data_IF_003542072193
#
_entry.id   IF_003542072193
#
_cell.length_a   1.000
_cell.length_b   1.000
_cell.length_c   1.000
_cell.angle_alpha   90.00
_cell.angle_beta   90.00
_cell.angle_gamma   90.00
#
_symmetry.space_group_name_H-M   'P 1'
#
loop_
_entity.id
_entity.type
_entity.pdbx_description
1 polymer ?
#
# COMPACT_ATOMS: atom_id res chain seq x y z
N UNK A 1 5.23 -19.00 18.61
CA UNK A 1 6.10 -19.35 17.67
C UNK A 1 5.43 -18.28 16.46
N UNK A 2 6.25 -17.05 15.69
CA UNK A 2 5.29 -15.81 15.06
C UNK A 2 5.24 -16.42 13.80
N UNK A 3 4.06 -16.86 13.09
CA UNK A 3 4.01 -17.81 12.25
C UNK A 3 4.14 -16.68 11.11
N UNK A 4 4.71 -16.42 10.49
CA UNK A 4 5.45 -15.44 8.77
C UNK A 4 4.59 -16.06 7.94
N UNK A 5 3.62 -15.74 7.51
CA UNK A 5 2.79 -16.57 6.24
C UNK A 5 3.77 -15.32 5.17
N UNK A 6 4.96 -16.12 4.43
CA UNK A 6 5.24 -15.15 3.08
C UNK A 6 5.16 -15.91 1.43
N UNK A 7 4.09 -16.78 1.48
CA UNK A 7 3.30 -16.43 0.48
C UNK A 7 2.23 -15.08 0.19
N UNK A 8 2.03 -14.24 0.82
CA UNK A 8 1.53 -12.85 0.61
C UNK A 8 2.60 -12.12 0.29
N UNK A 9 1.69 -10.90 -0.58
CA UNK A 9 2.84 -9.50 -0.49
C UNK A 9 1.92 -8.53 -0.36
N UNK A 10 2.15 -7.86 0.94
CA UNK A 10 3.18 -7.92 1.63
C UNK A 10 2.91 -8.79 2.79
N UNK A 11 4.40 -9.65 3.27
CA UNK A 11 4.40 -10.46 4.10
C UNK A 11 2.98 -10.56 5.44
N UNK A 12 2.39 -11.49 5.82
CA UNK A 12 1.15 -11.54 6.70
C UNK A 12 1.88 -12.61 7.86
N UNK A 13 1.39 -11.66 9.30
CA UNK A 13 2.00 -12.52 10.63
C UNK A 13 0.74 -12.94 10.94
N UNK A 14 0.70 -14.02 11.27
CA UNK A 14 -0.49 -14.62 12.19
C UNK A 14 -0.18 -14.22 13.30
N UNK A 15 -1.28 -13.89 14.36
CA UNK A 15 -1.17 -13.76 15.88
C UNK A 15 -2.28 -14.47 16.24
N UNK A 16 -2.32 -15.86 17.03
CA UNK A 16 -3.30 -16.72 17.82
C UNK A 16 -3.57 -16.09 19.14
N UNK A 17 -5.17 -16.40 19.41
CA UNK A 17 -5.18 -15.83 20.30
C UNK A 17 -6.48 -16.85 20.96
N UNK A 18 -7.01 -16.55 22.41
CA UNK A 18 -9.02 -17.10 22.97
C UNK A 18 -9.06 -15.55 23.41
N UNK A 19 -10.61 -15.96 22.99
CA UNK A 19 -11.60 -14.51 23.62
C UNK A 19 -11.65 -15.36 25.17
N UNK A 20 -12.10 -14.53 26.25
CA UNK A 20 -12.28 -15.11 27.84
C UNK A 20 -13.08 -16.07 27.80
N UNK A 21 -13.89 -16.16 26.83
CA UNK A 21 -15.17 -17.01 26.83
C UNK A 21 -14.16 -18.92 26.22
N UNK A 22 -13.08 -18.45 25.58
CA UNK A 22 -12.69 -20.01 25.38
C UNK A 22 -11.93 -20.26 23.89
N UNK A 23 -13.10 -19.04 23.43
CA UNK A 23 -13.21 -19.35 21.64
C UNK A 23 -11.93 -18.76 21.20
N UNK A 24 -11.25 -20.10 19.98
CA UNK A 24 -9.74 -19.28 19.50
C UNK A 24 -9.78 -18.33 18.29
N UNK A 25 -9.36 -17.39 17.84
CA UNK A 25 -9.15 -16.33 16.72
C UNK A 25 -7.84 -16.30 16.28
N UNK A 26 -7.58 -16.16 15.07
CA UNK A 26 -6.92 -15.41 14.66
C UNK A 26 -6.61 -14.27 13.82
N UNK A 27 -5.60 -13.30 14.14
CA UNK A 27 -5.42 -11.85 13.81
C UNK A 27 -4.20 -11.99 12.78
N UNK A 28 -4.59 -11.63 11.69
CA UNK A 28 -3.49 -11.24 10.54
C UNK A 28 -3.00 -10.40 10.12
N UNK A 29 -1.81 -9.73 10.42
CA UNK A 29 -1.01 -8.54 10.72
C UNK A 29 -0.40 -8.32 8.92
N UNK A 30 -0.51 -7.85 8.37
CA UNK A 30 0.22 -7.32 6.85
C UNK A 30 1.80 -6.82 7.65
N UNK A 31 3.05 -7.33 7.27
CA UNK A 31 4.07 -6.55 6.98
C UNK A 31 4.51 -5.40 6.37
N UNK A 32 4.05 -4.31 6.57
CA UNK A 32 4.77 -3.21 5.13
C UNK A 32 6.36 -3.09 5.54
N UNK A 33 6.31 -2.76 3.67
CA UNK A 33 7.43 -2.35 3.56
C UNK A 33 7.43 -0.84 3.45
N UNK A 34 8.58 -0.37 4.30
CA UNK A 34 8.75 0.88 4.46
C UNK A 34 9.78 1.90 3.94
N UNK A 35 10.24 1.74 2.45
CA UNK A 35 11.17 1.66 1.72
C UNK A 35 11.03 3.00 0.64
N UNK A 36 11.89 4.10 0.41
CA UNK A 36 13.01 4.57 1.14
C UNK A 36 12.50 5.25 2.42
N UNK A 37 13.58 5.41 3.26
CA UNK A 37 13.39 6.02 4.40
C UNK A 37 13.40 7.20 4.84
N UNK A 38 13.05 8.68 3.66
CA UNK A 38 13.02 9.64 3.41
C UNK A 38 12.13 10.41 4.63
N UNK A 39 12.71 11.36 4.78
CA UNK A 39 12.00 12.22 6.02
C UNK A 39 10.51 12.76 5.60
N UNK A 40 10.41 13.15 4.42
CA UNK A 40 9.03 13.23 3.63
C UNK A 40 9.46 12.70 2.47
N UNK A 41 7.47 11.57 2.25
CA UNK A 41 7.96 10.65 0.82
C UNK A 41 7.53 12.23 -0.22
N UNK A 42 8.32 11.51 -1.20
CA UNK A 42 7.86 12.13 -2.28
C UNK A 42 7.01 11.20 -3.06
N UNK A 43 6.13 11.88 -4.17
CA UNK A 43 5.10 11.09 -5.35
C UNK A 43 5.86 9.41 -5.41
N UNK A 44 7.48 9.57 -5.89
CA UNK A 44 8.17 8.59 -6.33
C UNK A 44 8.24 7.51 -5.28
N UNK A 45 8.77 8.18 -3.66
CA UNK A 45 8.65 7.12 -2.69
C UNK A 45 7.85 6.25 -2.20
N UNK A 46 6.31 7.30 -2.75
CA UNK A 46 4.99 6.47 -2.43
C UNK A 46 4.41 5.43 -3.36
N UNK A 47 4.71 5.65 -4.46
CA UNK A 47 4.37 4.75 -5.56
C UNK A 47 5.95 3.60 -5.38
N UNK A 48 6.77 3.72 -4.99
CA UNK A 48 7.67 2.52 -4.45
C UNK A 48 6.82 1.82 -3.06
N UNK A 49 6.15 2.50 -2.45
CA UNK A 49 5.67 2.12 -0.81
C UNK A 49 4.76 1.12 -1.55
N UNK A 50 3.70 1.81 -1.89
CA UNK A 50 2.56 1.22 -2.94
C UNK A 50 3.13 0.10 -3.57
N UNK A 51 3.72 -0.51 -4.37
CA UNK A 51 4.11 -1.12 -5.11
C UNK A 51 5.17 -2.52 -4.55
N UNK A 52 6.11 -1.83 -3.43
CA UNK A 52 6.30 -2.88 -2.37
C UNK A 52 5.44 -3.81 -1.74
N UNK A 53 4.41 -3.51 -1.70
CA UNK A 53 3.15 -3.45 -0.79
C UNK A 53 1.96 -3.96 -1.26
N UNK A 54 2.33 -4.37 -2.67
CA UNK A 54 0.77 -4.69 -3.78
C UNK A 54 -0.39 -3.90 -3.82
N UNK A 55 -0.29 -2.83 -3.47
CA UNK A 55 -1.72 -1.62 -3.45
C UNK A 55 -1.84 -1.24 -4.52
N UNK A 56 -2.35 -2.22 -5.52
CA UNK A 56 -2.45 -2.65 -6.99
C UNK A 56 -3.65 -1.41 -7.45
N UNK A 57 -4.94 -1.30 -6.66
CA UNK A 57 -5.94 -0.37 -6.93
C UNK A 57 -5.38 0.87 -6.52
N UNK A 58 -4.39 1.63 -5.82
CA UNK A 58 -3.96 2.85 -5.76
C UNK A 58 -2.79 2.73 -6.98
N UNK A 59 -1.91 1.72 -7.00
CA UNK A 59 -1.38 2.35 -8.10
C UNK A 59 -1.80 2.16 -9.90
N UNK A 60 -2.61 1.44 -9.86
CA UNK A 60 -3.53 2.00 -11.21
C UNK A 60 -4.07 3.30 -11.15
N UNK A 61 -4.79 3.81 -9.68
CA UNK A 61 -5.39 5.44 -9.94
C UNK A 61 -4.73 6.26 -9.93
N UNK A 62 -3.39 6.21 -9.10
CA UNK A 62 -1.92 7.04 -9.48
C UNK A 62 -1.83 7.47 -11.19
N UNK A 63 -1.57 5.80 -11.38
CA UNK A 63 -1.18 5.84 -12.99
C UNK A 63 -2.34 6.61 -14.18
N UNK A 64 -3.53 6.45 -13.73
CA UNK A 64 -4.56 7.12 -14.35
C UNK A 64 -4.35 8.77 -14.02
N UNK A 65 -4.47 9.11 -12.85
CA UNK A 65 -3.87 10.97 -12.42
C UNK A 65 -3.23 11.30 -12.74
N UNK A 66 -1.86 10.75 -12.68
CA UNK A 66 -0.58 11.03 -13.37
C UNK A 66 -0.86 11.26 -14.97
N UNK A 67 -1.60 10.17 -15.37
CA UNK A 67 -1.59 10.04 -17.01
C UNK A 67 -2.72 11.27 -17.47
N UNK A 68 -3.44 11.44 -16.89
CA UNK A 68 -4.56 12.88 -17.07
C UNK A 68 -4.23 14.08 -16.53
N UNK A 69 -3.50 14.02 -16.11
CA UNK A 69 -2.50 15.58 -15.29
C UNK A 69 -3.76 15.96 -14.46
N UNK A 70 -3.81 15.13 -13.50
CA UNK A 70 -5.11 15.61 -12.36
C UNK A 70 -4.45 15.09 -10.91
N UNK A 71 -2.94 15.53 -10.63
CA UNK A 71 -2.57 15.40 -9.49
C UNK A 71 -2.42 16.22 -8.30
N UNK A 72 -2.87 17.77 -8.76
CA UNK A 72 -2.92 18.71 -8.18
C UNK A 72 -4.67 18.60 -7.33
N UNK A 73 -5.48 18.03 -7.96
CA UNK A 73 -6.90 17.74 -7.44
C UNK A 73 -7.18 16.72 -7.04
N UNK A 74 -6.37 15.78 -7.28
CA UNK A 74 -6.77 13.85 -7.48
C UNK A 74 -5.33 13.38 -6.07
N UNK A 75 -4.20 13.70 -6.03
CA UNK A 75 -3.52 13.10 -5.27
C UNK A 75 -3.79 13.61 -3.98
N UNK A 76 -3.50 13.14 -2.88
CA UNK A 76 -3.81 13.51 -1.55
C UNK A 76 -2.00 13.80 -1.03
N UNK A 77 -2.00 15.14 -0.38
CA UNK A 77 -0.39 15.56 -0.38
C UNK A 77 0.39 15.76 -1.05
N UNK A 78 -0.16 16.24 -2.48
CA UNK A 78 0.69 16.62 -3.65
C UNK A 78 0.48 18.35 -3.42
N UNK A 79 1.98 18.81 -3.58
CA UNK A 79 2.09 20.23 -3.41
C UNK A 79 2.84 20.45 -4.34
N UNK A 80 2.37 20.26 -5.72
CA UNK A 80 3.20 20.72 -7.09
C UNK A 80 4.91 20.46 -7.16
N UNK A 81 5.35 19.03 -6.59
CA UNK A 81 6.41 18.66 -6.40
C UNK A 81 7.17 18.49 -8.16
N UNK A 82 8.35 18.75 -8.26
CA UNK A 82 8.66 18.41 -9.76
C UNK A 82 9.65 16.88 -9.72
N UNK A 83 8.64 16.56 -10.52
CA UNK A 83 8.97 14.87 -10.98
C UNK A 83 8.69 14.86 -12.92
N UNK A 84 9.56 13.61 -12.75
CA UNK A 84 9.28 13.05 -14.32
C UNK A 84 8.34 12.04 -14.48
N UNK A 85 7.30 12.55 -15.13
CA UNK A 85 6.33 12.19 -15.61
C UNK A 85 6.31 10.79 -16.03
N UNK A 86 7.71 10.69 -17.23
CA UNK A 86 7.53 9.42 -18.19
C UNK A 86 8.13 7.98 -16.98
N UNK A 87 9.19 8.96 -16.35
CA UNK A 87 9.75 7.36 -15.16
C UNK A 87 8.61 7.46 -13.97
N UNK A 88 8.08 8.41 -13.43
CA UNK A 88 6.75 7.51 -12.38
C UNK A 88 5.70 6.78 -13.27
N UNK A 89 5.52 6.81 -14.37
CA UNK A 89 4.41 5.86 -15.10
C UNK A 89 4.70 4.69 -15.02
N UNK A 90 6.30 4.58 -15.76
CA UNK A 90 7.20 3.50 -15.86
C UNK A 90 7.17 2.88 -14.69
N UNK A 91 7.36 3.49 -13.62
CA UNK A 91 7.85 3.14 -12.06
C UNK A 91 6.40 2.27 -11.75
N UNK A 92 5.05 2.83 -12.16
CA UNK A 92 4.08 1.97 -11.40
C UNK A 92 3.74 1.42 -12.15
N UNK A 93 3.69 1.35 -13.59
CA UNK A 93 3.99 -0.17 -14.53
C UNK A 93 4.73 -1.46 -14.21
N UNK A 94 5.61 -1.01 -14.06
CA UNK A 94 6.87 -1.89 -13.41
C UNK A 94 6.20 -3.09 -12.35
N UNK A 95 5.65 -2.45 -10.99
CA UNK A 95 4.75 -2.44 -10.09
C UNK A 95 3.74 -3.03 -10.28
N UNK A 96 3.33 -2.80 -11.31
CA UNK A 96 1.74 -3.29 -11.54
C UNK A 96 2.52 -4.73 -11.98
N UNK A 97 3.14 -5.17 -12.78
CA UNK A 97 3.50 -6.15 -13.42
C UNK A 97 4.29 -7.07 -12.68
N UNK A 98 5.32 -6.53 -11.75
CA UNK A 98 6.10 -7.29 -10.69
C UNK A 98 4.79 -8.11 -9.89
N UNK A 99 3.67 -7.49 -9.61
CA UNK A 99 3.06 -7.98 -8.33
C UNK A 99 1.77 -8.82 -9.07
N UNK A 100 1.89 -8.77 -10.86
CA UNK A 100 1.09 -9.86 -11.11
C UNK A 100 0.97 -11.10 -10.79
N UNK A 101 -0.17 -11.70 -10.49
CA UNK A 101 -0.18 -12.95 -10.02
C UNK A 101 0.31 -13.16 -8.54
N UNK A 102 0.67 -12.42 -7.95
CA UNK A 102 0.21 -11.97 -6.00
C UNK A 102 -0.49 -11.75 -5.64
N UNK A 103 -1.10 -12.83 -4.32
CA UNK A 103 -1.89 -12.23 -3.53
C UNK A 103 -1.47 -11.76 -2.08
N UNK A 104 -2.27 -10.59 -1.84
CA UNK A 104 -2.28 -9.78 -0.73
C UNK A 104 -2.52 -10.67 0.17
N UNK A 105 -2.48 -10.07 1.63
CA UNK A 105 -3.45 -10.87 3.17
C UNK A 105 -4.74 -10.30 2.65
N UNK A 106 -5.27 -9.41 2.85
CA UNK A 106 -6.53 -9.11 2.40
C UNK A 106 -7.25 -9.95 1.73
N UNK A 107 -6.85 -10.12 0.44
CA UNK A 107 -7.49 -11.49 -0.53
C UNK A 107 -7.56 -12.95 -0.06
N UNK A 108 -6.03 -13.36 0.56
CA UNK A 108 -6.06 -14.56 1.19
C UNK A 108 -6.75 -14.90 2.24
N UNK A 109 -6.74 -14.02 2.76
CA UNK A 109 -7.91 -14.01 5.10
C UNK A 109 -8.82 -13.28 4.94
N UNK A 110 -9.26 -13.08 3.37
CA UNK A 110 -10.87 -12.28 3.11
C UNK A 110 -10.82 -11.28 4.20
N UNK A 111 -10.12 -10.27 4.27
CA UNK A 111 -10.19 -8.94 5.06
C UNK A 111 -11.24 -7.87 4.15
N UNK A 112 -12.07 -7.41 5.39
CA UNK A 112 -13.19 -6.55 4.73
C UNK A 112 -12.34 -5.21 4.63
N UNK A 113 -10.91 -4.59 4.79
CA UNK A 113 -10.99 -3.35 4.50
C UNK A 113 -10.20 -3.28 3.32
N UNK A 114 -10.12 -2.20 2.84
CA UNK A 114 -9.92 -1.71 1.56
C UNK A 114 -8.41 -0.79 1.22
N UNK A 115 -7.45 -0.76 0.13
CA UNK A 115 -6.00 0.26 0.18
C UNK A 115 -5.70 1.67 0.98
N UNK A 116 -7.27 2.01 1.39
CA UNK A 116 -7.17 3.33 1.79
C UNK A 116 -6.55 3.11 3.72
N UNK A 117 -7.23 1.97 4.23
CA UNK A 117 -7.32 1.36 5.39
C UNK A 117 -6.21 0.92 5.39
N UNK A 118 -5.07 0.18 4.70
CA UNK A 118 -3.65 -0.12 5.13
C UNK A 118 -2.72 1.37 4.33
N UNK A 119 -3.15 2.03 3.55
CA UNK A 119 -2.33 3.53 3.56
C UNK A 119 -2.22 4.09 4.82
N UNK A 120 -3.51 4.28 5.80
CA UNK A 120 -3.70 4.58 7.01
C UNK A 120 -2.65 4.31 7.88
N UNK A 121 -2.43 2.57 8.01
CA UNK A 121 -1.98 1.94 8.58
C UNK A 121 -0.63 1.96 8.28
N UNK A 122 0.03 2.27 7.19
CA UNK A 122 1.60 2.76 6.80
C UNK A 122 1.80 3.55 7.22
N UNK A 123 1.34 4.98 6.91
CA UNK A 123 1.58 6.29 7.35
C UNK A 123 1.72 6.46 8.67
N UNK A 124 0.77 5.71 9.92
CA UNK A 124 0.64 5.48 11.22
C UNK A 124 2.22 4.50 11.41
N UNK A 125 2.74 3.92 10.85
CA UNK A 125 4.04 2.95 11.05
C UNK A 125 4.90 4.11 10.59
N UNK A 126 4.98 4.23 9.53
CA UNK A 126 6.02 5.61 9.12
C UNK A 126 6.15 6.72 9.85
N UNK A 127 5.51 6.97 10.58
CA UNK A 127 5.20 8.65 11.20
C UNK A 127 5.19 9.27 9.94
N UNK A 128 4.46 9.59 8.54
CA UNK A 128 4.98 10.10 7.58
C UNK A 128 3.77 9.97 6.66
N UNK A 129 4.04 11.30 5.68
CA UNK A 129 2.53 11.09 4.65
C UNK A 129 3.33 10.87 3.55
N UNK A 130 2.15 9.72 2.59
CA UNK A 130 1.84 9.44 1.01
C UNK A 130 1.26 9.99 0.51
N UNK A 131 1.71 10.33 -0.88
CA UNK A 131 1.24 10.55 -1.61
C UNK A 131 0.11 9.08 -2.20
N UNK A 132 -1.14 9.57 -2.36
CA UNK A 132 -2.42 8.64 -2.58
C UNK A 132 -3.53 9.49 -3.80
N UNK A 133 -4.42 8.21 -3.98
CA UNK A 133 -5.21 8.58 -4.56
C UNK A 133 -6.78 8.44 -3.48
N UNK A 134 -7.86 9.57 -3.31
CA UNK A 134 -8.96 9.39 -2.42
C UNK A 134 -9.64 8.68 -3.13
N UNK A 135 -10.26 7.66 -2.86
CA UNK A 135 -11.46 7.51 -3.61
C UNK A 135 -12.74 7.85 -3.42
N UNK A 136 -12.99 8.13 -1.99
CA UNK A 136 -14.56 8.16 -1.38
C UNK A 136 -14.97 9.49 -1.62
N UNK A 137 -16.19 9.46 -2.64
CA UNK A 137 -16.90 10.17 -3.06
C UNK A 137 -17.86 11.19 -2.17
#
# INVERSE_FOLDING_TARGET
>A
MEDINKSTVPFCKAEHGKFDWGEPYTYYHPVFKISPANEVFTLEDSVIILGENNLKKQLLSLYNVILNCEEFDRIVNYYDEKFDRIKILELIDFYIKENEGKVTPWEKYQQYEDELYYISSIESQANRKLHFVNYQE
#
